data_IF_142663565027
#
_entry.id   IF_142663565027
#
_cell.length_a   1.000
_cell.length_b   1.000
_cell.length_c   1.000
_cell.angle_alpha   90.00
_cell.angle_beta   90.00
_cell.angle_gamma   90.00
#
_symmetry.space_group_name_H-M   'P 1'
#
loop_
_entity.id
_entity.type
_entity.pdbx_description
1 polymer ?
#
# COMPACT_ATOMS: atom_id res chain seq x y z
N UNK A 1 -12.47 4.82 22.43
CA UNK A 1 -13.81 5.93 22.16
C UNK A 1 -14.77 4.70 22.47
N UNK A 2 -15.91 5.09 22.79
CA UNK A 2 -17.24 4.16 23.24
C UNK A 2 -17.45 4.32 21.50
N UNK A 3 -18.64 3.41 21.08
CA UNK A 3 -18.71 3.12 19.99
C UNK A 3 -19.97 4.59 19.41
N UNK A 4 -20.79 4.83 20.60
CA UNK A 4 -21.83 5.98 20.88
C UNK A 4 -21.20 7.32 20.44
N UNK A 5 -19.83 7.20 20.84
CA UNK A 5 -18.74 8.68 20.27
C UNK A 5 -18.28 8.27 19.18
N UNK A 6 -17.92 7.28 18.57
CA UNK A 6 -17.56 6.70 17.16
C UNK A 6 -18.89 7.14 16.01
N UNK A 7 -20.06 6.70 16.41
CA UNK A 7 -20.65 6.88 15.56
C UNK A 7 -21.41 8.62 15.31
N UNK A 8 -21.51 9.23 16.52
CA UNK A 8 -21.38 10.71 16.90
C UNK A 8 -21.13 11.60 15.89
N UNK A 9 -19.53 11.29 16.26
CA UNK A 9 -18.57 11.91 15.80
C UNK A 9 -18.18 11.24 14.05
N UNK A 10 -18.56 10.31 13.54
CA UNK A 10 -18.05 9.82 12.26
C UNK A 10 -19.16 10.47 11.75
N UNK A 11 -21.10 10.39 12.28
CA UNK A 11 -21.86 11.00 11.24
C UNK A 11 -21.48 12.64 11.32
N UNK A 12 -20.89 13.67 11.82
CA UNK A 12 -20.77 14.70 11.75
C UNK A 12 -19.43 15.14 11.18
N UNK A 13 -18.58 13.95 10.88
CA UNK A 13 -17.60 14.09 9.89
C UNK A 13 -18.37 14.27 8.08
N UNK A 14 -18.98 13.30 8.32
CA UNK A 14 -20.06 13.03 6.85
C UNK A 14 -20.95 14.80 6.92
N UNK A 15 -21.23 15.49 7.88
CA UNK A 15 -21.94 16.22 7.87
C UNK A 15 -23.38 16.24 7.81
N UNK A 16 -23.49 14.85 8.80
CA UNK A 16 -25.18 14.80 8.04
C UNK A 16 -25.78 14.78 9.81
N UNK A 17 -27.14 15.53 9.85
CA UNK A 17 -27.94 15.48 10.42
C UNK A 17 -28.22 13.88 10.97
N UNK A 18 -29.06 13.84 12.24
CA UNK A 18 -29.15 12.58 12.69
C UNK A 18 -30.63 11.95 11.63
N UNK A 19 -31.51 12.58 11.34
CA UNK A 19 -32.00 12.22 10.26
C UNK A 19 -32.05 11.71 8.95
N UNK A 20 -30.91 12.13 8.61
CA UNK A 20 -30.38 12.10 7.42
C UNK A 20 -29.44 10.97 7.39
N UNK A 21 -28.68 10.05 8.45
CA UNK A 21 -28.28 9.32 8.93
C UNK A 21 -28.90 8.07 8.79
N UNK A 22 -30.17 8.36 9.93
CA UNK A 22 -31.17 7.50 9.98
C UNK A 22 -31.68 6.90 8.64
N UNK A 23 -32.22 7.56 7.77
CA UNK A 23 -32.38 7.99 6.52
C UNK A 23 -31.74 6.22 5.78
N UNK A 24 -30.38 7.08 5.83
CA UNK A 24 -29.12 6.71 5.17
C UNK A 24 -29.30 4.84 5.44
N UNK A 25 -29.03 4.93 6.83
CA UNK A 25 -29.24 3.49 8.18
C UNK A 25 -30.19 2.98 7.64
N UNK A 26 -31.02 3.18 7.44
CA UNK A 26 -32.47 2.50 6.57
C UNK A 26 -33.03 2.06 8.47
N UNK A 27 -33.16 3.05 9.61
CA UNK A 27 -33.68 2.95 10.91
C UNK A 27 -34.53 4.21 10.89
N UNK A 28 -34.82 4.31 12.35
CA UNK A 28 -35.78 5.71 13.03
C UNK A 28 -34.62 6.64 13.40
N UNK A 29 -35.17 7.85 13.52
CA UNK A 29 -34.35 8.73 13.92
C UNK A 29 -33.87 8.37 15.71
N UNK A 30 -34.68 8.21 15.78
CA UNK A 30 -34.52 7.36 17.53
C UNK A 30 -33.66 6.64 18.03
N UNK A 31 -33.76 5.53 16.88
CA UNK A 31 -32.48 4.52 17.17
C UNK A 31 -31.34 5.39 17.04
N UNK A 32 -31.00 6.29 15.91
CA UNK A 32 -29.65 7.27 16.13
C UNK A 32 -29.48 8.08 17.41
N UNK A 33 -30.41 8.31 17.70
CA UNK A 33 -30.36 9.07 19.07
C UNK A 33 -30.25 8.47 20.10
N UNK A 34 -30.34 6.85 20.19
CA UNK A 34 -29.74 5.83 21.06
C UNK A 34 -28.82 5.29 20.92
N UNK A 35 -28.21 5.77 19.97
CA UNK A 35 -26.92 4.79 19.27
C UNK A 35 -25.67 5.83 20.01
N UNK A 36 -26.32 7.38 19.71
CA UNK A 36 -25.17 8.95 20.06
C UNK A 36 -25.34 8.72 21.39
N UNK A 37 -26.48 8.11 22.08
CA UNK A 37 -25.92 8.51 23.52
C UNK A 37 -25.44 8.05 24.38
N UNK A 38 -24.73 8.67 25.20
CA UNK A 38 -23.48 7.66 26.15
C UNK A 38 -24.28 6.64 27.23
N UNK A 39 -23.85 5.53 26.94
CA UNK A 39 -24.25 4.55 27.69
C UNK A 39 -26.15 4.31 27.22
N UNK A 40 -26.17 4.06 25.94
CA UNK A 40 -27.60 4.25 25.33
C UNK A 40 -27.22 2.73 24.54
N UNK A 41 -27.86 1.94 23.69
CA UNK A 41 -28.26 0.54 23.32
C UNK A 41 -27.12 1.01 21.81
N UNK A 42 -26.58 -0.01 21.26
CA UNK A 42 -25.54 -0.25 20.32
C UNK A 42 -26.37 -0.62 19.31
N UNK A 43 -26.00 -0.55 18.42
CA UNK A 43 -26.51 -0.98 16.53
C UNK A 43 -26.93 -2.15 17.07
N UNK A 44 -28.16 -3.15 16.26
CA UNK A 44 -28.28 -4.52 16.39
C UNK A 44 -27.51 -5.06 15.10
N UNK A 45 -27.10 -6.14 15.72
CA UNK A 45 -26.41 -6.81 14.19
C UNK A 45 -26.73 -6.75 13.09
N UNK A 46 -27.79 -6.50 12.55
CA UNK A 46 -28.41 -6.37 11.02
C UNK A 46 -28.50 -5.25 10.79
N UNK A 47 -27.87 -3.88 11.63
CA UNK A 47 -27.90 -2.60 11.43
C UNK A 47 -26.53 -2.22 11.18
N UNK A 48 -25.42 -3.45 11.97
CA UNK A 48 -23.82 -2.60 11.97
C UNK A 48 -23.12 -2.72 11.01
N UNK A 49 -23.38 -3.45 9.72
CA UNK A 49 -22.56 -3.58 8.74
C UNK A 49 -23.34 -2.25 7.77
N UNK A 50 -24.12 -1.72 7.68
CA UNK A 50 -24.68 -0.70 7.05
C UNK A 50 -24.29 0.82 7.99
N UNK A 51 -24.36 0.53 9.04
CA UNK A 51 -23.67 1.67 10.02
C UNK A 51 -22.05 2.18 9.46
N UNK A 52 -21.47 0.61 9.97
CA UNK A 52 -19.98 0.77 9.56
C UNK A 52 -19.60 1.14 8.04
N UNK A 53 -20.26 0.45 6.59
CA UNK A 53 -20.05 1.59 5.87
C UNK A 53 -20.13 2.76 5.43
N UNK A 54 -21.32 3.33 5.72
CA UNK A 54 -21.83 4.23 6.16
C UNK A 54 -20.49 5.41 6.81
N UNK A 55 -19.92 4.80 7.59
CA UNK A 55 -19.08 5.80 8.61
C UNK A 55 -17.29 5.28 7.68
N UNK A 56 -17.42 4.33 7.03
CA UNK A 56 -16.24 4.11 6.41
C UNK A 56 -15.20 3.11 7.27
N UNK A 57 -15.75 2.41 8.41
CA UNK A 57 -15.25 1.65 9.04
C UNK A 57 -15.23 0.22 8.95
N UNK A 58 -14.95 -0.55 9.58
CA UNK A 58 -15.22 -2.20 9.86
C UNK A 58 -16.40 -2.13 10.91
N UNK A 59 -16.60 -3.44 10.84
CA UNK A 59 -18.07 -3.74 11.34
C UNK A 59 -16.93 -4.01 13.12
N UNK A 60 -15.95 -4.96 12.90
CA UNK A 60 -15.04 -4.67 14.20
C UNK A 60 -14.81 -3.79 14.98
N UNK A 61 -14.11 -2.69 14.07
CA UNK A 61 -13.92 -0.91 14.45
C UNK A 61 -15.55 -0.38 15.24
N UNK A 62 -16.40 -0.85 15.02
CA UNK A 62 -17.70 -0.11 15.19
C UNK A 62 -17.88 -0.89 16.67
N UNK A 63 -18.04 -2.03 16.79
CA UNK A 63 -18.13 -2.58 17.88
C UNK A 63 -16.98 -2.20 19.25
N UNK A 64 -15.87 -2.30 18.97
CA UNK A 64 -14.97 -2.11 19.64
C UNK A 64 -14.44 -0.53 20.39
N UNK A 65 -15.68 -0.03 19.69
CA UNK A 65 -15.61 1.44 19.93
C UNK A 65 -14.17 2.20 19.74
N UNK A 66 -13.82 1.86 18.51
CA UNK A 66 -12.07 2.35 18.33
C UNK A 66 -11.54 2.55 19.19
N UNK A 67 -11.33 1.25 20.10
CA UNK A 67 -9.64 1.49 20.58
C UNK A 67 -8.57 1.24 19.36
N UNK A 68 -7.97 1.61 20.12
CA UNK A 68 -6.51 1.99 19.41
C UNK A 68 -5.91 0.72 19.30
N UNK A 69 -6.63 -0.31 19.15
CA UNK A 69 -6.48 -1.32 18.54
C UNK A 69 -6.26 -1.38 16.99
N UNK A 70 -5.19 -0.44 16.26
CA UNK A 70 -5.66 -0.44 14.48
C UNK A 70 -5.72 -2.40 14.23
N UNK A 71 -6.90 -2.45 14.01
CA UNK A 71 -6.57 -4.22 13.64
C UNK A 71 -5.25 -4.68 12.68
N UNK A 72 -4.83 -4.98 13.53
CA UNK A 72 -2.99 -5.56 13.26
C UNK A 72 -3.36 -6.01 11.82
N UNK A 73 -2.31 -5.38 11.53
CA UNK A 73 -2.32 -4.52 9.60
C UNK A 73 -3.00 -5.97 8.65
N UNK A 74 -3.84 -5.17 8.13
CA UNK A 74 -5.13 -5.96 7.51
C UNK A 74 -4.72 -6.19 6.24
N UNK A 75 -3.51 -7.08 6.86
CA UNK A 75 -2.61 -8.34 5.61
C UNK A 75 -3.73 -8.70 4.09
N UNK A 76 -4.53 -8.01 3.57
CA UNK A 76 -5.49 -8.50 2.52
C UNK A 76 -4.86 -7.82 1.31
N UNK A 77 -3.94 -7.29 0.82
CA UNK A 77 -3.21 -6.75 -0.20
C UNK A 77 -2.36 -8.05 -0.60
N UNK A 78 -2.44 -8.68 -1.48
CA UNK A 78 -1.24 -9.69 -1.97
C UNK A 78 -0.95 -9.00 -3.55
N UNK A 79 0.51 -8.88 -3.20
CA UNK A 79 0.77 -9.16 -4.79
C UNK A 79 1.73 -9.88 -5.65
N UNK A 80 1.63 -10.24 -7.08
CA UNK A 80 2.39 -11.29 -7.69
C UNK A 80 3.94 -10.95 -7.36
N UNK A 81 4.70 -11.88 -7.09
CA UNK A 81 5.90 -11.54 -7.03
C UNK A 81 6.09 -12.31 -8.23
N UNK A 82 7.05 -11.59 -9.29
CA UNK A 82 7.73 -11.56 -10.81
C UNK A 82 9.26 -11.88 -10.68
N UNK A 83 9.57 -12.21 -11.45
CA UNK A 83 11.32 -12.30 -11.91
C UNK A 83 11.51 -11.30 -12.31
N UNK A 84 12.96 -10.89 -12.46
CA UNK A 84 13.27 -9.51 -13.58
C UNK A 84 13.12 -9.44 -14.55
N UNK A 85 12.94 -11.02 -15.39
CA UNK A 85 12.90 -10.80 -16.97
C UNK A 85 11.64 -10.42 -16.96
N UNK A 86 10.55 -11.01 -16.27
CA UNK A 86 9.13 -10.49 -16.48
C UNK A 86 8.85 -8.95 -16.16
N UNK A 87 9.81 -8.52 -14.92
CA UNK A 87 9.92 -7.25 -14.62
C UNK A 87 9.94 -6.12 -16.26
N UNK A 88 11.25 -6.65 -16.54
CA UNK A 88 11.62 -6.31 -18.13
C UNK A 88 10.78 -6.13 -19.06
N UNK A 89 9.30 -7.12 -18.82
CA UNK A 89 8.61 -7.17 -20.24
C UNK A 89 7.07 -6.19 -19.71
N UNK A 90 6.97 -5.34 -19.03
CA UNK A 90 6.04 -4.85 -18.31
C UNK A 90 5.07 -4.42 -19.29
N UNK A 91 5.50 -4.24 -20.32
CA UNK A 91 3.94 -3.61 -21.54
C UNK A 91 3.49 -5.14 -21.39
N UNK A 92 3.38 -6.26 -20.77
CA UNK A 92 2.86 -7.63 -20.95
C UNK A 92 2.29 -7.78 -19.74
N UNK A 93 2.31 -7.28 -18.71
CA UNK A 93 1.73 -7.31 -17.24
C UNK A 93 0.26 -6.90 -17.59
N UNK A 94 -0.50 -6.26 -18.16
CA UNK A 94 -1.25 -6.13 -18.35
C UNK A 94 -3.01 -6.91 -17.84
N UNK A 95 -2.25 -7.97 -18.08
CA UNK A 95 -2.51 -9.36 -17.72
C UNK A 95 -2.42 -10.14 -16.77
N UNK A 96 -2.10 -9.66 -15.50
CA UNK A 96 -1.54 -10.67 -14.46
C UNK A 96 -3.24 -10.90 -14.00
N UNK A 97 -3.37 -12.41 -14.29
CA UNK A 97 -4.53 -13.24 -13.98
C UNK A 97 -4.00 -14.02 -12.37
N UNK A 98 -5.10 -14.14 -11.46
CA UNK A 98 -5.12 -14.37 -10.12
C UNK A 98 -4.85 -16.07 -10.58
N UNK A 99 -5.56 -16.42 -11.81
CA UNK A 99 -4.70 -17.92 -12.13
C UNK A 99 -3.64 -18.02 -12.62
N UNK A 100 -2.26 -17.29 -13.09
CA UNK A 100 -1.41 -17.35 -13.44
C UNK A 100 -0.24 -18.29 -12.66
N UNK A 101 -0.41 -18.65 -11.53
CA UNK A 101 0.31 -20.20 -10.82
C UNK A 101 1.81 -19.15 -9.92
N UNK A 102 1.72 -18.05 -10.21
CA UNK A 102 2.59 -16.86 -9.27
C UNK A 102 2.07 -16.99 -8.05
N UNK A 103 3.58 -16.76 -7.15
CA UNK A 103 3.69 -16.87 -5.57
C UNK A 103 3.40 -15.36 -5.70
N UNK A 104 2.34 -15.08 -4.53
CA UNK A 104 1.65 -13.65 -4.00
C UNK A 104 2.21 -13.72 -2.72
N UNK A 105 2.58 -12.23 -2.60
CA UNK A 105 3.09 -11.76 -1.25
C UNK A 105 2.06 -10.73 -0.77
N UNK A 106 2.14 -10.60 0.71
CA UNK A 106 1.55 -9.41 1.90
C UNK A 106 1.87 -8.46 1.41
N UNK A 107 1.27 -7.29 1.33
CA UNK A 107 1.81 -6.21 1.46
C UNK A 107 1.67 -5.09 2.31
N UNK A 108 1.71 -4.24 3.24
CA UNK A 108 1.66 -3.51 4.24
C UNK A 108 0.83 -1.88 3.91
N UNK A 109 1.13 -1.81 2.48
CA UNK A 109 0.91 -0.73 2.19
C UNK A 109 -0.22 -0.52 1.00
N UNK A 110 -0.90 0.64 0.64
CA UNK A 110 -2.12 0.88 -0.44
C UNK A 110 -1.45 0.43 -1.42
N UNK A 111 -2.07 -0.53 -2.31
CA UNK A 111 -1.70 -1.13 -3.81
C UNK A 111 -2.41 -0.56 -5.00
N UNK A 112 -2.20 -0.06 -6.15
CA UNK A 112 -2.71 -0.36 -7.50
C UNK A 112 -2.99 -1.38 -7.89
N UNK A 113 -3.22 -1.21 -9.40
CA UNK A 113 -3.57 -2.38 -10.27
C UNK A 113 -2.10 -3.24 -10.37
N UNK A 114 -1.36 -2.58 -10.84
CA UNK A 114 0.01 -2.87 -11.52
C UNK A 114 0.80 -2.93 -10.51
N UNK A 115 0.59 -3.05 -9.27
CA UNK A 115 2.01 -3.09 -7.84
C UNK A 115 2.02 -4.69 -8.20
N UNK A 116 3.63 -4.47 -8.13
CA UNK A 116 4.24 -5.97 -7.59
C UNK A 116 5.33 -6.18 -6.81
N UNK A 117 6.00 -7.38 -7.11
CA UNK A 117 7.00 -7.72 -5.82
C UNK A 117 8.22 -8.45 -6.55
N UNK A 118 9.74 -7.97 -6.27
CA UNK A 118 10.88 -8.40 -7.20
C UNK A 118 11.29 -9.05 -5.98
N UNK A 119 12.37 -9.80 -5.79
CA UNK A 119 13.51 -10.03 -5.53
C UNK A 119 14.79 -9.82 -5.85
N UNK A 120 15.21 -8.65 -4.56
CA UNK A 120 16.59 -8.45 -5.09
C UNK A 120 17.77 -8.99 -5.44
N UNK A 121 18.22 -8.98 -6.27
CA UNK A 121 19.92 -10.05 -6.18
C UNK A 121 20.96 -9.08 -6.69
N UNK A 122 21.66 -9.80 -6.07
CA UNK A 122 23.37 -9.33 -5.76
C UNK A 122 23.11 -8.26 -4.90
N UNK A 123 24.75 -7.30 -4.69
CA UNK A 123 24.85 -6.71 -3.82
C UNK A 123 24.97 -5.54 -3.94
N UNK A 124 24.60 -5.13 -5.19
CA UNK A 124 24.69 -3.43 -5.61
C UNK A 124 24.34 -2.60 -4.85
N UNK A 125 23.40 -2.92 -4.37
CA UNK A 125 22.00 -2.08 -3.07
C UNK A 125 22.37 -2.32 -1.79
N UNK A 126 23.71 -3.37 -1.48
CA UNK A 126 24.11 -3.32 -0.25
C UNK A 126 25.00 -1.85 0.30
N UNK A 127 24.64 -1.18 1.29
CA UNK A 127 25.00 -0.16 1.91
C UNK A 127 25.22 0.01 3.37
N UNK A 128 26.38 0.53 3.74
CA UNK A 128 26.19 0.76 5.22
C UNK A 128 25.73 1.79 5.79
N UNK A 129 24.64 2.56 5.44
CA UNK A 129 23.57 3.67 5.86
C UNK A 129 22.75 2.24 5.90
N UNK A 130 21.20 3.33 6.39
CA UNK A 130 20.22 2.50 7.27
C UNK A 130 19.35 1.74 5.89
N UNK A 131 19.36 2.53 4.82
CA UNK A 131 19.33 2.01 3.28
C UNK A 131 20.03 1.48 2.96
N UNK A 132 19.57 -0.14 2.82
CA UNK A 132 20.81 -1.16 2.47
C UNK A 132 19.69 -2.42 1.98
N UNK A 133 19.53 -2.80 1.04
CA UNK A 133 19.12 -3.81 0.31
C UNK A 133 19.73 -5.13 0.11
N UNK A 134 19.60 -6.36 1.31
CA UNK A 134 20.47 -7.14 0.68
C UNK A 134 20.05 -8.16 0.14
N UNK A 135 20.60 -9.09 -0.60
CA UNK A 135 19.94 -10.23 -1.73
C UNK A 135 19.44 -11.36 -1.16
N UNK A 136 18.19 -11.43 -1.56
CA UNK A 136 16.70 -11.95 -1.50
C UNK A 136 16.06 -11.24 -0.82
N UNK A 137 16.22 -9.60 -0.19
CA UNK A 137 15.25 -9.30 0.05
C UNK A 137 13.68 -8.65 -0.92
N UNK A 138 12.94 -8.69 -0.41
CA UNK A 138 11.80 -8.30 -1.09
C UNK A 138 11.52 -7.00 -1.15
N UNK A 139 11.12 -6.45 -2.72
CA UNK A 139 11.02 -5.23 -2.74
C UNK A 139 9.40 -5.09 -3.46
N UNK A 140 8.42 -4.52 -2.92
CA UNK A 140 7.05 -3.57 -3.77
C UNK A 140 7.72 -2.80 -4.45
N UNK A 141 6.96 -2.81 -5.64
CA UNK A 141 6.99 -1.61 -6.60
C UNK A 141 5.87 -1.38 -7.72
N UNK A 142 6.33 0.46 -7.31
CA UNK A 142 4.96 0.75 -8.27
C UNK A 142 4.94 1.28 -9.66
N UNK A 143 4.52 0.67 -10.40
CA UNK A 143 4.72 1.40 -11.67
C UNK A 143 4.26 2.63 -12.17
N UNK A 144 2.87 2.50 -11.52
CA UNK A 144 2.00 4.34 -12.06
C UNK A 144 2.65 5.40 -11.52
N UNK A 145 3.49 5.04 -10.27
CA UNK A 145 4.15 6.15 -9.50
C UNK A 145 5.21 7.22 -10.38
N UNK A 146 5.11 8.68 -10.45
CA UNK A 146 6.38 9.09 -11.08
C UNK A 146 7.26 9.21 -10.30
N UNK A 147 8.61 8.74 -10.92
CA UNK A 147 10.00 8.57 -10.17
C UNK A 147 10.24 10.31 -10.18
N UNK A 148 10.96 10.68 -8.62
CA UNK A 148 11.58 11.46 -8.54
C UNK A 148 13.05 11.71 -7.79
N UNK A 149 14.06 12.28 -7.95
CA UNK A 149 14.95 12.53 -7.53
C UNK A 149 15.39 11.44 -5.77
N UNK A 150 16.11 10.71 -5.37
CA UNK A 150 15.79 10.04 -4.20
C UNK A 150 15.71 8.79 -3.89
N UNK A 151 14.52 8.66 -4.86
CA UNK A 151 13.89 7.43 -5.12
C UNK A 151 14.50 6.11 -5.39
N UNK A 152 14.15 4.85 -5.04
CA UNK A 152 14.60 3.93 -5.15
C UNK A 152 13.84 3.01 -6.74
N UNK A 153 14.28 2.90 -7.24
CA UNK A 153 13.41 2.99 -8.63
C UNK A 153 14.07 1.37 -9.20
N UNK A 154 12.96 0.60 -10.23
CA UNK A 154 13.38 -0.60 -11.31
C UNK A 154 14.05 0.32 -12.25
N UNK A 155 14.74 0.14 -12.89
CA UNK A 155 15.07 0.58 -14.43
C UNK A 155 15.40 -0.68 -15.32
N UNK A 156 15.13 -0.23 -16.73
CA UNK A 156 15.16 -1.46 -17.74
C UNK A 156 16.40 -0.65 -18.87
N UNK A 157 17.20 -1.47 -19.36
CA UNK A 157 17.65 -0.51 -20.41
C UNK A 157 17.41 -1.35 -21.70
N UNK A 158 18.49 -0.76 -22.60
CA UNK A 158 18.27 -1.17 -24.30
C UNK A 158 18.38 -2.36 -23.93
N UNK A 159 19.16 -3.51 -23.54
CA UNK A 159 19.31 -4.99 -23.29
C UNK A 159 17.87 -5.46 -22.65
N UNK A 160 17.08 -5.05 -22.30
CA UNK A 160 15.83 -5.79 -21.71
C UNK A 160 16.58 -6.34 -20.12
N UNK A 161 17.59 -5.08 -19.64
CA UNK A 161 17.85 -5.94 -18.01
C UNK A 161 17.23 -4.94 -17.27
N UNK A 162 16.79 -5.58 -16.37
CA UNK A 162 16.74 -4.57 -14.96
C UNK A 162 17.10 -4.80 -14.10
N UNK A 163 17.42 -3.21 -13.24
CA UNK A 163 18.34 -3.10 -12.58
C UNK A 163 17.70 -2.30 -11.35
N UNK A 164 18.25 -2.27 -10.25
CA UNK A 164 17.81 -1.73 -8.69
C UNK A 164 18.79 -0.58 -8.54
N UNK A 165 18.74 0.79 -8.44
CA UNK A 165 19.32 1.49 -8.05
C UNK A 165 18.67 2.86 -7.60
N UNK A 166 19.56 3.76 -6.97
CA UNK A 166 18.80 4.81 -6.23
C UNK A 166 18.76 6.51 -7.86
N UNK A 167 17.43 6.75 -7.61
CA UNK A 167 17.53 7.68 -8.65
C UNK A 167 18.18 9.07 -8.02
N UNK A 168 19.07 9.31 -8.92
CA UNK A 168 19.49 10.84 -8.08
C UNK A 168 19.84 11.94 -9.41
N UNK A 169 19.72 13.58 -9.06
CA UNK A 169 19.85 14.54 -10.14
C UNK A 169 21.49 14.93 -9.78
N UNK A 170 22.14 15.05 -10.98
CA UNK A 170 23.52 15.56 -10.80
C UNK A 170 23.59 16.66 -12.34
N UNK A 171 24.17 17.82 -11.72
CA UNK A 171 23.58 19.12 -13.27
C UNK A 171 22.70 19.37 -14.03
N UNK A 172 21.53 18.32 -13.56
CA UNK A 172 20.16 18.32 -14.93
C UNK A 172 20.01 17.35 -14.91
N UNK A 173 21.01 16.64 -15.06
CA UNK A 173 21.21 15.10 -15.34
C UNK A 173 20.36 14.07 -14.51
N UNK A 174 19.58 13.11 -14.88
CA UNK A 174 19.57 11.71 -14.20
C UNK A 174 20.22 10.40 -14.08
N UNK A 175 20.93 10.00 -13.41
CA UNK A 175 21.74 9.02 -12.75
C UNK A 175 21.37 7.84 -12.08
N UNK A 176 21.65 6.99 -12.33
CA UNK A 176 21.39 5.72 -11.40
C UNK A 176 22.41 5.22 -10.44
N UNK A 177 22.27 5.57 -9.27
CA UNK A 177 23.00 5.47 -8.04
C UNK A 177 23.26 3.87 -7.17
N UNK A 178 23.92 3.39 -7.77
CA UNK A 178 24.10 1.93 -6.13
C UNK A 178 24.39 2.46 -5.18
N UNK A 179 24.19 1.82 -4.10
CA UNK A 179 24.48 2.40 -2.61
C UNK A 179 26.03 1.87 -2.45
N UNK A 180 26.16 0.40 -2.93
CA UNK A 180 27.37 -0.27 -2.72
C UNK A 180 28.64 0.30 -3.93
N UNK A 181 29.40 1.09 -2.91
CA UNK A 181 30.75 2.24 -3.69
C UNK A 181 31.78 1.53 -4.61
N UNK A 182 31.30 -0.12 -4.69
CA UNK A 182 32.23 -0.68 -5.72
C UNK A 182 32.02 -0.76 -7.10
N UNK A 183 30.37 -0.28 -7.13
CA UNK A 183 29.65 -0.26 -8.48
C UNK A 183 29.59 1.15 -8.65
N UNK A 184 30.05 1.58 -10.07
CA UNK A 184 29.69 2.87 -10.63
C UNK A 184 28.26 3.09 -10.67
N UNK A 185 28.97 5.06 -10.39
CA UNK A 185 26.84 5.19 -10.72
C UNK A 185 26.67 5.51 -12.42
N UNK A 186 25.82 5.42 -12.69
CA UNK A 186 25.29 5.44 -14.19
C UNK A 186 24.39 6.53 -14.28
N UNK A 187 24.78 7.02 -15.75
CA UNK A 187 23.44 8.12 -16.40
C UNK A 187 22.20 7.07 -16.41
N UNK A 188 21.27 8.00 -16.65
CA UNK A 188 20.12 7.09 -17.30
C UNK A 188 19.63 6.39 -18.08
N UNK A 189 20.27 7.29 -18.91
CA UNK A 189 20.51 7.71 -20.15
C UNK A 189 19.06 7.14 -21.11
N UNK A 190 19.17 6.13 -21.85
CA UNK A 190 17.85 6.11 -22.58
C UNK A 190 17.57 4.82 -22.03
N UNK A 191 17.81 4.30 -20.59
CA UNK A 191 17.01 3.20 -19.72
C UNK A 191 15.61 3.98 -19.49
N UNK A 192 14.21 2.84 -19.25
CA UNK A 192 13.35 3.56 -19.00
C UNK A 192 13.41 3.07 -17.90
N UNK A 193 12.58 4.07 -16.38
CA UNK A 193 12.11 3.64 -14.94
C UNK A 193 10.73 2.56 -15.56
N UNK A 194 10.83 1.36 -14.91
CA UNK A 194 9.69 0.85 -14.78
C UNK A 194 8.56 0.40 -13.65
N UNK A 195 9.38 1.45 -12.45
CA UNK A 195 8.33 1.29 -11.34
C UNK A 195 9.18 2.09 -10.17
N UNK A 196 9.05 2.62 -8.88
CA UNK A 196 9.04 2.98 -7.85
C UNK A 196 8.90 2.13 -7.20
N UNK A 197 10.40 1.54 -5.83
CA UNK A 197 10.31 0.70 -4.82
C UNK A 197 9.07 1.61 -3.77
N UNK A 198 8.13 0.90 -3.11
CA UNK A 198 7.22 1.71 -2.13
C UNK A 198 8.05 1.01 -0.72
N UNK A 199 8.15 -0.38 -0.92
CA UNK A 199 8.04 -1.04 0.34
C UNK A 199 9.51 -1.94 0.17
N UNK A 200 10.13 -2.12 1.40
CA UNK A 200 11.11 -3.84 1.34
C UNK A 200 10.85 -4.54 2.89
N UNK A 201 11.00 -5.38 2.23
CA UNK A 201 10.71 -6.23 3.20
C UNK A 201 12.38 -7.26 4.05
N UNK A 202 12.60 -7.64 4.88
CA UNK A 202 13.74 -8.33 4.61
C UNK A 202 13.79 -9.30 5.50
N UNK A 203 13.33 -10.76 5.78
CA UNK A 203 13.57 -11.81 6.22
C UNK A 203 14.96 -12.28 7.21
N UNK A 204 15.02 -12.30 8.22
CA UNK A 204 15.81 -13.05 9.26
C UNK A 204 15.31 -14.25 9.23
N UNK A 205 16.76 -15.48 9.06
CA UNK A 205 16.26 -16.86 9.57
C UNK A 205 16.44 -16.97 10.99
#
# INVERSE_FOLDING_TARGET
MSVHTLIREGRKRLAMSEQQFANAAGVSRGAVQQWERPGGTAPKRSNQRRVAELLGISVAELMSGGSNVSPGLDVRAEVPLISEVQAGNYTVIDNFNPKDGLERVPVTIPIRRHTFALRVQGDSMVGDSIDSFPEGSLLIVEPEMQALPGDYVIALNSENQTTFKQLIRDGGELFLKPLNVRYPIRPLGSAAIIGVVREFTKKFR
#
